data_IF_817682323996
#
_entry.id   IF_817682323996
#
_cell.length_a   1.000
_cell.length_b   1.000
_cell.length_c   1.000
_cell.angle_alpha   90.00
_cell.angle_beta   90.00
_cell.angle_gamma   90.00
#
_symmetry.space_group_name_H-M   'P 1'
#
loop_
_entity.id
_entity.type
_entity.pdbx_description
1 polymer ?
#
# COMPACT_ATOMS: atom_id res chain seq x y z
N UNK A 1 -0.40 -15.91 4.27
CA UNK A 1 -0.89 -14.95 5.56
C UNK A 1 -2.52 -14.33 4.98
N UNK A 2 -3.24 -14.15 5.50
CA UNK A 2 -4.32 -13.49 4.82
C UNK A 2 -4.22 -11.85 5.38
N UNK A 3 -4.68 -10.78 3.96
CA UNK A 3 -4.20 -9.27 4.34
C UNK A 3 -4.85 -8.94 5.66
N UNK A 4 -5.56 -9.57 6.30
CA UNK A 4 -5.93 -8.88 7.35
C UNK A 4 -4.77 -9.40 9.08
N UNK A 5 -4.70 -10.37 8.50
CA UNK A 5 -3.29 -10.85 9.64
C UNK A 5 -1.65 -9.96 9.26
N UNK A 6 -1.78 -9.86 8.19
CA UNK A 6 -0.47 -8.55 7.73
C UNK A 6 -0.85 -7.50 8.34
N UNK A 7 -1.91 -7.02 8.21
CA UNK A 7 -1.97 -5.39 8.96
C UNK A 7 -2.37 -5.82 10.30
N UNK A 8 -2.63 -6.73 10.88
CA UNK A 8 -2.31 -6.84 12.38
C UNK A 8 -1.22 -7.07 12.89
N UNK A 9 -0.14 -8.06 12.24
CA UNK A 9 1.64 -8.11 12.64
C UNK A 9 1.72 -6.32 12.06
N UNK A 10 1.22 -5.70 11.37
CA UNK A 10 2.06 -4.34 10.77
C UNK A 10 1.55 -3.53 12.14
N UNK A 11 0.54 -3.63 12.77
CA UNK A 11 0.18 -2.73 14.06
C UNK A 11 0.86 -3.25 15.66
N UNK A 12 1.51 -4.46 15.28
CA UNK A 12 2.46 -5.07 16.24
C UNK A 12 3.86 -4.70 15.87
N UNK A 13 3.89 -3.62 15.29
CA UNK A 13 5.25 -3.21 14.87
C UNK A 13 6.30 -4.83 13.95
N UNK A 14 5.64 -5.62 13.27
CA UNK A 14 6.45 -6.37 12.96
C UNK A 14 6.89 -6.18 11.55
N UNK A 15 7.76 -5.27 11.00
CA UNK A 15 8.56 -4.98 9.56
C UNK A 15 8.07 -5.85 8.25
N UNK A 16 8.23 -6.96 8.51
CA UNK A 16 8.24 -8.05 7.56
C UNK A 16 6.74 -8.27 7.04
N UNK A 17 5.76 -8.06 7.82
CA UNK A 17 4.30 -8.11 7.41
C UNK A 17 4.01 -6.52 6.66
N UNK A 18 4.47 -5.49 7.00
CA UNK A 18 4.43 -4.47 5.35
C UNK A 18 5.26 -5.02 4.43
N UNK A 19 6.31 -5.02 4.37
CA UNK A 19 7.47 -5.58 2.84
C UNK A 19 6.23 -6.74 2.17
N UNK A 20 5.64 -7.52 3.03
CA UNK A 20 4.84 -8.71 2.22
C UNK A 20 3.16 -7.95 1.68
N UNK A 21 2.97 -6.85 2.50
CA UNK A 21 1.54 -6.10 1.98
C UNK A 21 2.56 -5.28 0.70
N UNK A 22 3.26 -4.66 0.71
CA UNK A 22 4.02 -3.75 -0.36
C UNK A 22 4.05 -4.61 -1.76
N UNK A 23 4.53 -6.04 -1.29
CA UNK A 23 5.04 -6.79 -2.62
C UNK A 23 3.79 -7.16 -2.89
N UNK A 24 2.45 -7.74 -2.68
CA UNK A 24 1.36 -8.10 -3.37
C UNK A 24 0.71 -7.18 -3.79
N UNK A 25 0.20 -5.78 -3.51
CA UNK A 25 -0.08 -4.87 -3.88
C UNK A 25 0.41 -3.67 -4.89
N UNK A 26 2.15 -3.86 -4.90
CA UNK A 26 2.77 -2.90 -5.61
C UNK A 26 2.26 -2.98 -7.27
N UNK A 27 2.32 -4.14 -7.61
CA UNK A 27 2.05 -4.45 -9.27
C UNK A 27 1.05 -3.83 -9.64
N UNK A 28 0.21 -4.15 -8.79
CA UNK A 28 -0.85 -3.85 -8.81
C UNK A 28 -1.29 -2.01 -9.07
N UNK A 29 -0.78 -1.29 -7.91
CA UNK A 29 -0.68 0.30 -7.65
C UNK A 29 0.07 0.64 -9.03
N UNK A 30 1.22 0.19 -9.09
CA UNK A 30 2.07 0.53 -10.25
C UNK A 30 1.08 0.89 -11.60
N UNK A 31 0.81 -0.41 -12.01
CA UNK A 31 -0.17 -0.24 -13.14
C UNK A 31 -1.14 0.60 -13.13
N UNK A 32 -2.05 0.69 -12.36
CA UNK A 32 -2.82 1.66 -12.24
C UNK A 32 -2.17 3.00 -12.13
N UNK A 33 -1.67 3.43 -11.40
CA UNK A 33 -0.76 4.77 -11.50
C UNK A 33 -0.23 4.95 -12.94
N UNK A 34 0.07 4.24 -13.88
CA UNK A 34 0.93 3.98 -15.04
C UNK A 34 -0.55 4.31 -16.13
N UNK A 35 -1.42 4.04 -16.07
CA UNK A 35 -2.80 4.36 -16.40
C UNK A 35 -3.09 5.75 -16.69
N UNK A 36 -2.79 6.60 -15.42
CA UNK A 36 -3.48 7.75 -15.35
C UNK A 36 -2.15 9.29 -15.87
N UNK A 37 -0.59 8.70 -15.50
CA UNK A 37 0.66 9.79 -15.58
C UNK A 37 1.06 9.01 -16.99
N UNK A 38 0.61 7.69 -17.75
CA UNK A 38 1.23 7.40 -19.11
C UNK A 38 3.02 8.35 -19.10
N UNK A 39 3.94 7.60 -17.64
CA UNK A 39 4.95 7.75 -17.27
C UNK A 39 5.04 6.40 -16.77
N UNK A 40 6.12 5.68 -16.98
CA UNK A 40 6.58 4.80 -16.07
C UNK A 40 7.41 5.31 -14.74
N UNK A 41 7.98 6.15 -15.07
CA UNK A 41 8.94 6.18 -13.67
C UNK A 41 8.46 7.27 -12.87
N UNK A 42 7.51 8.26 -13.63
CA UNK A 42 6.69 9.06 -12.73
C UNK A 42 5.40 8.27 -11.83
N UNK A 43 5.28 7.19 -12.78
CA UNK A 43 4.42 5.79 -11.80
C UNK A 43 5.28 5.43 -10.79
N UNK A 44 6.03 5.26 -10.82
CA UNK A 44 7.27 4.14 -9.45
C UNK A 44 7.46 5.39 -8.02
N UNK A 45 7.64 6.36 -9.12
CA UNK A 45 7.83 7.75 -7.60
C UNK A 45 6.85 7.89 -6.77
N UNK A 46 5.21 8.04 -7.58
CA UNK A 46 4.27 8.61 -6.71
C UNK A 46 3.86 7.19 -6.15
N UNK A 47 3.62 5.99 -6.56
CA UNK A 47 3.43 4.93 -6.00
C UNK A 47 4.25 4.83 -4.60
N UNK A 48 6.00 4.85 -4.55
CA UNK A 48 6.65 5.04 -3.43
C UNK A 48 6.55 5.57 -2.64
N UNK A 49 5.75 7.42 -3.00
CA UNK A 49 5.64 7.82 -2.01
C UNK A 49 4.66 7.35 -1.46
N UNK A 50 3.27 7.01 -1.96
CA UNK A 50 2.07 6.32 -1.68
C UNK A 50 2.40 5.37 -0.69
N UNK A 51 3.56 5.07 -0.60
CA UNK A 51 4.10 3.35 0.34
C UNK A 51 4.36 4.08 1.56
N UNK A 52 5.49 5.27 1.65
CA UNK A 52 5.55 5.88 2.32
C UNK A 52 4.24 6.32 3.28
N UNK A 53 3.91 7.03 2.28
CA UNK A 53 2.51 7.79 3.43
C UNK A 53 1.35 6.34 3.85
N UNK A 54 1.05 5.51 3.51
CA UNK A 54 0.76 4.52 3.98
C UNK A 54 1.04 3.55 5.31
N UNK A 55 2.64 3.61 5.17
CA UNK A 55 3.38 2.97 6.40
C UNK A 55 3.30 3.84 7.27
N UNK A 56 2.88 5.44 7.27
CA UNK A 56 2.98 5.70 8.75
C UNK A 56 1.25 5.79 9.33
N UNK A 57 0.36 5.26 8.10
CA UNK A 57 -0.86 4.91 8.55
C UNK A 57 -1.90 3.78 8.56
N UNK A 58 -1.02 2.89 8.29
CA UNK A 58 -1.55 1.80 8.69
C UNK A 58 -1.65 1.09 9.96
N UNK A 59 -0.90 1.52 10.94
CA UNK A 59 -1.14 1.03 11.65
C UNK A 59 -2.75 1.48 12.94
N UNK A 60 -3.18 2.75 12.13
CA UNK A 60 -4.52 3.68 12.18
C UNK A 60 -5.61 3.11 11.73
N UNK A 61 -5.26 2.44 10.83
CA UNK A 61 -6.37 1.75 9.59
C UNK A 61 -7.27 0.17 10.55
N UNK A 62 -8.50 1.23 11.29
CA UNK A 62 -9.26 0.60 12.25
C UNK A 62 -10.05 -0.80 11.51
N UNK A 63 -10.29 -1.02 10.67
CA UNK A 63 -10.54 -1.99 10.18
C UNK A 63 -9.58 -2.70 9.05
N UNK A 64 -8.89 -3.92 9.17
CA UNK A 64 -7.52 -4.57 8.50
C UNK A 64 -8.43 -5.16 7.18
N UNK A 65 -9.85 -5.21 7.12
CA UNK A 65 -10.47 -6.08 5.85
C UNK A 65 -10.51 -4.59 4.61
N UNK A 66 -10.55 -3.65 4.98
CA UNK A 66 -10.64 -2.56 4.16
C UNK A 66 -8.94 -1.88 3.42
N UNK A 67 -8.49 -2.99 3.85
CA UNK A 67 -6.45 -2.72 3.35
C UNK A 67 -6.37 -2.38 1.71
N UNK A 68 -7.53 -3.12 0.97
CA UNK A 68 -7.18 -3.33 -0.22
C UNK A 68 -7.66 -1.63 -0.88
N UNK A 69 -9.00 -1.42 -0.34
CA UNK A 69 -9.55 -0.10 -0.67
C UNK A 69 -9.00 1.11 -0.58
N UNK A 70 -8.04 1.01 1.00
CA UNK A 70 -8.02 2.07 1.62
C UNK A 70 -6.59 2.44 0.70
N UNK A 71 -5.53 1.78 0.58
CA UNK A 71 -3.94 1.63 -0.17
C UNK A 71 -4.35 2.60 -1.72
N UNK A 72 -5.54 1.95 -2.42
CA UNK A 72 -5.89 2.40 -3.37
C UNK A 72 -6.53 4.26 -3.71
N UNK A 73 -6.55 4.27 -1.93
CA UNK A 73 -7.30 5.89 -2.08
C UNK A 73 -6.09 6.67 -1.73
N UNK A 74 -5.22 5.95 -1.10
CA UNK A 74 -3.77 7.15 -0.68
C UNK A 74 -3.18 6.95 -2.27
N UNK A 75 -3.06 6.35 -2.75
CA UNK A 75 -2.35 6.51 -4.37
C UNK A 75 -2.83 7.64 -5.43
N UNK A 76 -4.12 7.64 -4.58
CA UNK A 76 -4.74 8.91 -5.72
C UNK A 76 -4.70 10.43 -5.22
N UNK A 77 -3.61 10.59 -4.05
CA UNK A 77 -2.99 11.86 -3.66
C UNK A 77 -2.01 12.46 -4.17
#
# INVERSE_FOLDING_TARGET
MEVVQLVEACRQGLPEAWNTLVSMFHPQALGWVTQFCRDRDLAEDIVQESWLTAARHVSELRNPQAFPRWIFQIVKT
#
